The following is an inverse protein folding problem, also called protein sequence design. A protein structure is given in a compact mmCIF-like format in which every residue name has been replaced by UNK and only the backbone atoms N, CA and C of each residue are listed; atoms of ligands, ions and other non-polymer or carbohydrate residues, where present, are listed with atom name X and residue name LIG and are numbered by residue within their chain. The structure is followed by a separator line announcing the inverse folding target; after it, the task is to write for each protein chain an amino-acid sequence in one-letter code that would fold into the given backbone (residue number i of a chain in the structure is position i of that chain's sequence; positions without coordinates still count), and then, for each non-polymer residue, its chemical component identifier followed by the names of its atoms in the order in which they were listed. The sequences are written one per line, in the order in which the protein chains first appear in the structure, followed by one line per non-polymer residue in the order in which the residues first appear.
data_IF_056580059425
#
_entry.id   IF_056580059425
#
_cell.length_a   1.000
_cell.length_b   1.000
_cell.length_c   1.000
_cell.angle_alpha   90.00
_cell.angle_beta   90.00
_cell.angle_gamma   90.00
#
_symmetry.space_group_name_H-M   'P 1'
#
loop_
_entity.id
_entity.type
_entity.pdbx_description
1 polymer ?
#
# COMPACT_ATOMS: atom_id res chain seq x y z
N UNK A 1 -9.77 57.62 -27.87
CA UNK A 1 -11.36 56.50 -28.56
C UNK A 1 -10.44 55.42 -28.81
N UNK A 2 -9.84 54.79 -28.21
CA UNK A 2 -8.79 53.51 -28.06
C UNK A 2 -9.04 52.27 -27.30
N UNK A 3 -9.95 51.05 -27.21
CA UNK A 3 -11.03 50.20 -26.53
C UNK A 3 -9.57 49.19 -26.26
N UNK A 4 -9.06 49.74 -24.78
CA UNK A 4 -8.49 48.03 -24.58
C UNK A 4 -9.02 47.12 -24.55
N UNK A 5 -7.94 45.28 -25.27
CA UNK A 5 -8.38 44.12 -25.27
C UNK A 5 -8.11 43.74 -23.68
N UNK A 6 -8.46 43.24 -22.50
CA UNK A 6 -8.48 42.82 -21.42
C UNK A 6 -8.12 41.11 -22.34
N UNK A 7 -6.87 40.08 -21.98
CA UNK A 7 -6.61 39.04 -22.06
C UNK A 7 -7.20 38.10 -20.86
N UNK A 8 -8.09 37.08 -21.68
CA UNK A 8 -8.55 35.78 -21.05
C UNK A 8 -7.71 34.97 -20.10
N UNK A 9 -8.24 35.03 -19.05
CA UNK A 9 -7.61 33.98 -17.79
C UNK A 9 -7.72 32.65 -18.17
N UNK A 10 -6.65 31.80 -18.03
CA UNK A 10 -6.74 30.16 -18.14
C UNK A 10 -7.59 29.95 -16.86
N UNK A 11 -8.43 29.42 -16.82
CA UNK A 11 -9.22 28.44 -15.69
C UNK A 11 -8.83 27.46 -14.82
N UNK A 12 -9.10 27.72 -13.40
CA UNK A 12 -8.44 26.60 -12.81
C UNK A 12 -9.57 25.42 -12.97
N UNK A 13 -9.09 24.38 -12.98
CA UNK A 13 -9.01 22.96 -13.62
C UNK A 13 -8.71 22.23 -12.18
N UNK A 14 -9.04 22.06 -11.10
CA UNK A 14 -8.35 21.44 -9.87
C UNK A 14 -9.68 20.54 -8.93
N UNK A 15 -10.95 20.94 -9.56
CA UNK A 15 -12.27 20.75 -9.18
C UNK A 15 -12.78 19.29 -9.86
N UNK A 16 -12.48 18.38 -10.10
CA UNK A 16 -13.58 16.91 -10.49
C UNK A 16 -12.80 15.22 -10.72
N UNK A 17 -12.07 15.22 -8.97
CA UNK A 17 -12.33 13.94 -9.21
C UNK A 17 -13.73 13.61 -8.64
N UNK A 18 -14.56 12.73 -9.03
CA UNK A 18 -15.08 12.27 -9.14
C UNK A 18 -15.82 11.28 -8.26
N UNK A 19 -17.14 11.81 -7.51
CA UNK A 19 -17.63 11.06 -6.68
C UNK A 19 -18.15 10.14 -7.04
N UNK A 20 -17.99 8.76 -6.43
CA UNK A 20 -18.28 7.53 -7.12
C UNK A 20 -19.85 7.42 -6.78
N UNK A 21 -20.76 7.10 -8.13
CA UNK A 21 -22.33 7.12 -7.94
C UNK A 21 -22.91 6.12 -6.64
N UNK A 22 -23.94 6.13 -5.69
CA UNK A 22 -24.09 5.66 -4.86
C UNK A 22 -25.19 4.87 -5.51
N UNK A 23 -25.14 3.35 -5.52
CA UNK A 23 -25.63 2.78 -6.03
C UNK A 23 -26.84 1.80 -5.09
N UNK A 24 -28.28 3.03 -5.82
CA UNK A 24 -29.44 2.07 -5.34
C UNK A 24 -30.46 1.13 -5.50
N UNK A 25 -30.23 0.20 -4.33
CA UNK A 25 -30.46 -0.88 -4.47
C UNK A 25 -32.04 -1.26 -4.86
N UNK A 26 -32.76 -1.36 -5.80
CA UNK A 26 -33.39 -2.00 -6.57
C UNK A 26 -34.07 -3.51 -6.25
N UNK A 27 -34.63 -4.42 -5.42
CA UNK A 27 -35.10 -5.30 -4.73
C UNK A 27 -35.68 -5.58 -6.32
N UNK A 28 -35.53 -6.97 -6.60
CA UNK A 28 -37.00 -7.83 -6.63
C UNK A 28 -37.17 -8.96 -6.38
N UNK A 29 -37.99 -9.43 -6.97
CA UNK A 29 -38.93 -11.03 -5.70
C UNK A 29 -38.45 -11.64 -6.52
N UNK A 30 -37.89 -13.30 -5.78
CA UNK A 30 -38.62 -14.44 -6.28
C UNK A 30 -38.04 -15.52 -7.04
N UNK A 31 -37.46 -16.33 -6.55
CA UNK A 31 -37.72 -17.84 -6.86
C UNK A 31 -36.89 -18.65 -6.18
N UNK A 32 -37.73 -19.75 -5.87
CA UNK A 32 -37.34 -21.21 -5.16
C UNK A 32 -36.96 -21.85 -6.28
N UNK A 33 -35.56 -22.61 -5.57
CA UNK A 33 -35.22 -23.61 -7.13
C UNK A 33 -34.76 -24.91 -5.78
N UNK A 34 -35.28 -25.98 -6.20
CA UNK A 34 -35.30 -27.23 -5.88
C UNK A 34 -34.10 -28.06 -6.83
N UNK A 35 -32.69 -28.04 -5.23
CA UNK A 35 -31.87 -28.88 -5.94
C UNK A 35 -31.82 -30.11 -5.66
N UNK A 36 -32.17 -30.83 -6.53
CA UNK A 36 -32.32 -32.44 -6.56
C UNK A 36 -31.33 -33.48 -5.99
N UNK A 37 -30.94 -34.54 -5.30
CA UNK A 37 -30.70 -35.38 -4.61
C UNK A 37 -29.27 -36.31 -5.98
N UNK A 38 -28.80 -35.58 -6.83
CA UNK A 38 -28.16 -36.13 -7.57
C UNK A 38 -26.76 -35.67 -7.46
N UNK A 39 -26.41 -34.46 -6.74
CA UNK A 39 -24.95 -34.23 -6.96
C UNK A 39 -24.36 -34.92 -5.57
N UNK A 40 -24.84 -35.75 -4.96
CA UNK A 40 -23.93 -36.47 -3.73
C UNK A 40 -23.49 -37.71 -4.44
N UNK A 41 -24.03 -38.32 -5.13
CA UNK A 41 -23.52 -39.67 -5.67
C UNK A 41 -22.36 -39.74 -6.72
N UNK A 42 -22.35 -38.33 -7.31
CA UNK A 42 -21.25 -38.35 -7.94
C UNK A 42 -19.76 -37.74 -7.51
N UNK A 43 -19.48 -37.82 -5.97
CA UNK A 43 -18.73 -37.21 -5.53
C UNK A 43 -18.08 -38.35 -4.81
N UNK A 44 -18.98 -39.56 -4.60
CA UNK A 44 -18.29 -40.79 -3.55
C UNK A 44 -17.47 -41.74 -5.07
N UNK A 45 -17.80 -41.44 -6.50
CA UNK A 45 -16.93 -42.53 -7.58
C UNK A 45 -15.81 -41.69 -7.97
N UNK A 46 -15.58 -40.98 -7.66
CA UNK A 46 -14.24 -39.73 -8.16
C UNK A 46 -13.27 -40.16 -6.89
N UNK A 47 -13.57 -40.67 -5.84
CA UNK A 47 -12.26 -40.78 -5.25
C UNK A 47 -11.93 -42.47 -5.11
N UNK A 48 -12.30 -42.94 -5.61
CA UNK A 48 -11.62 -44.80 -5.79
C UNK A 48 -11.07 -44.61 -7.00
N UNK A 49 -10.60 -43.74 -7.40
CA UNK A 49 -9.96 -44.47 -8.99
C UNK A 49 -7.91 -43.52 -8.83
N UNK A 50 -7.85 -43.21 -7.66
CA UNK A 50 -6.30 -42.34 -7.71
C UNK A 50 -5.65 -42.95 -6.78
N UNK A 51 -4.86 -43.95 -6.70
CA UNK A 51 -3.59 -44.16 -5.98
C UNK A 51 -3.81 -45.53 -4.65
N UNK A 52 -3.68 -46.32 -4.64
CA UNK A 52 -3.42 -47.55 -3.66
C UNK A 52 -2.72 -47.24 -2.86
N UNK A 53 -3.27 -47.36 -1.35
CA UNK A 53 -2.88 -47.07 -0.21
C UNK A 53 -3.59 -47.62 0.77
N UNK A 54 -3.43 -48.28 1.69
CA UNK A 54 -3.98 -49.34 2.25
C UNK A 54 -4.11 -48.31 4.00
N UNK A 55 -4.72 -47.71 4.05
CA UNK A 55 -5.49 -46.86 5.18
C UNK A 55 -6.25 -47.75 6.45
N UNK A 56 -5.77 -47.75 7.88
CA UNK A 56 -6.64 -48.56 8.60
C UNK A 56 -7.72 -47.42 8.73
N UNK A 57 -9.12 -47.37 8.44
CA UNK A 57 -10.05 -46.33 9.47
C UNK A 57 -10.87 -47.78 10.43
N UNK A 58 -10.17 -47.52 11.56
CA UNK A 58 -11.04 -47.97 12.65
C UNK A 58 -12.58 -47.29 12.88
N UNK A 59 -13.41 -48.00 12.88
CA UNK A 59 -15.04 -47.90 12.51
C UNK A 59 -15.46 -48.69 13.66
N UNK A 60 -16.32 -48.04 14.89
CA UNK A 60 -16.47 -47.87 16.27
C UNK A 60 -18.22 -47.57 15.90
N UNK A 61 -19.23 -48.43 16.27
CA UNK A 61 -20.07 -48.34 16.71
C UNK A 61 -21.01 -47.32 17.35
N UNK A 62 -21.45 -46.32 16.70
CA UNK A 62 -22.23 -45.71 17.78
C UNK A 62 -23.68 -45.38 16.85
N UNK A 63 -25.42 -45.60 18.18
CA UNK A 63 -26.43 -45.66 17.41
C UNK A 63 -26.56 -44.06 17.02
N UNK A 64 -27.64 -43.82 16.05
CA UNK A 64 -28.38 -42.51 15.90
C UNK A 64 -27.79 -41.68 15.15
N UNK A 65 -27.24 -42.11 14.13
CA UNK A 65 -27.75 -41.39 12.34
C UNK A 65 -26.78 -40.12 11.97
N UNK A 66 -25.91 -39.77 12.43
CA UNK A 66 -24.97 -39.33 12.00
C UNK A 66 -23.61 -39.53 11.73
N UNK A 67 -22.87 -39.54 9.99
CA UNK A 67 -21.61 -40.33 9.92
C UNK A 67 -20.71 -38.84 10.70
N UNK A 68 -19.80 -38.51 11.01
CA UNK A 68 -19.00 -37.21 11.54
C UNK A 68 -17.37 -37.96 10.37
N UNK A 69 -17.39 -37.37 9.33
CA UNK A 69 -15.91 -37.84 9.19
C UNK A 69 -14.60 -36.82 9.24
N UNK A 70 -14.10 -37.16 10.92
CA UNK A 70 -13.05 -35.84 10.85
C UNK A 70 -11.63 -36.39 10.21
N UNK A 71 -11.16 -35.44 9.58
CA UNK A 71 -10.30 -35.84 8.80
C UNK A 71 -8.94 -34.99 9.82
N UNK A 72 -7.81 -35.44 10.14
CA UNK A 72 -7.07 -34.70 10.58
C UNK A 72 -6.87 -33.10 10.51
N UNK A 73 -6.46 -32.22 11.24
CA UNK A 73 -6.19 -30.62 10.47
C UNK A 73 -4.51 -30.94 9.84
N UNK A 74 -3.78 -31.76 10.74
CA UNK A 74 -2.42 -31.76 10.34
C UNK A 74 -2.32 -32.29 8.53
N UNK A 75 -3.40 -32.92 8.36
CA UNK A 75 -3.31 -34.09 6.66
C UNK A 75 -3.60 -33.07 5.39
N UNK A 76 -4.38 -31.75 6.03
CA UNK A 76 -4.91 -31.10 5.04
C UNK A 76 -3.71 -30.25 4.51
N UNK A 77 -2.90 -29.90 6.16
CA UNK A 77 -1.56 -28.60 6.22
C UNK A 77 -0.49 -29.31 5.13
N UNK A 78 -0.37 -30.05 5.37
CA UNK A 78 0.73 -31.29 4.77
C UNK A 78 0.36 -31.09 3.15
N UNK A 79 -0.95 -31.77 2.56
CA UNK A 79 -1.30 -31.22 1.18
C UNK A 79 -0.75 -29.83 0.76
N UNK A 80 -1.52 -29.22 1.49
CA UNK A 80 -1.60 -27.49 0.64
C UNK A 80 0.16 -26.99 0.78
N UNK A 81 1.10 -27.34 1.76
CA UNK A 81 2.39 -26.75 1.72
C UNK A 81 2.81 -27.96 0.39
N UNK A 82 2.73 -29.14 -0.25
CA UNK A 82 2.98 -30.21 -0.82
C UNK A 82 2.42 -29.60 -2.52
N UNK A 83 1.56 -28.75 -2.49
CA UNK A 83 1.12 -28.45 -3.71
C UNK A 83 1.27 -26.56 -3.80
N UNK A 84 1.68 -26.19 -3.16
CA UNK A 84 2.61 -24.60 -3.34
C UNK A 84 3.83 -24.97 -3.31
N UNK A 85 4.38 -26.24 -3.30
CA UNK A 85 5.90 -26.17 -3.86
C UNK A 85 5.82 -27.00 -5.25
N UNK A 86 4.92 -27.00 -5.59
CA UNK A 86 4.83 -27.63 -7.33
C UNK A 86 3.89 -27.34 -8.04
N UNK A 87 3.73 -25.46 -8.11
CA UNK A 87 3.72 -24.35 -8.88
C UNK A 87 5.08 -24.55 -9.72
N UNK A 88 5.39 -25.34 -10.67
CA UNK A 88 6.49 -24.30 -11.57
C UNK A 88 5.89 -23.23 -12.28
N UNK A 89 6.40 -21.96 -11.19
CA UNK A 89 6.43 -20.97 -12.17
C UNK A 89 6.96 -20.65 -13.54
N UNK A 90 5.66 -21.15 -14.64
CA UNK A 90 6.05 -20.74 -15.74
C UNK A 90 6.08 -18.96 -15.41
N UNK A 91 7.58 -18.73 -15.96
CA UNK A 91 8.08 -17.49 -16.30
C UNK A 91 6.95 -16.90 -17.32
N UNK A 92 6.16 -15.49 -17.13
CA UNK A 92 5.62 -14.72 -17.72
C UNK A 92 7.02 -14.46 -18.56
N UNK A 93 6.32 -14.66 -20.22
CA UNK A 93 6.92 -14.37 -21.55
C UNK A 93 7.67 -13.13 -21.36
N UNK A 94 9.43 -13.76 -20.71
CA UNK A 94 10.21 -12.12 -20.64
C UNK A 94 10.34 -11.48 -21.96
N UNK A 95 9.73 -10.26 -21.74
CA UNK A 95 10.16 -9.02 -22.78
C UNK A 95 11.91 -9.43 -21.92
N UNK A 96 12.64 -8.88 -22.68
CA UNK A 96 13.85 -8.36 -22.30
C UNK A 96 14.09 -7.56 -21.58
N UNK A 97 14.70 -8.06 -20.19
CA UNK A 97 15.22 -7.67 -18.82
C UNK A 97 15.16 -6.11 -19.10
N UNK A 98 14.73 -5.25 -18.09
CA UNK A 98 14.41 -3.83 -18.15
C UNK A 98 15.95 -3.87 -16.61
N UNK A 99 16.75 -3.92 -16.93
CA UNK A 99 18.11 -4.48 -16.08
C UNK A 99 19.08 -2.91 -15.29
N UNK A 100 18.10 -1.70 -14.85
CA UNK A 100 18.67 -0.21 -14.54
C UNK A 100 18.93 -0.16 -13.17
N UNK A 101 18.50 -1.40 -12.70
CA UNK A 101 18.70 -1.22 -11.01
C UNK A 101 19.94 -2.39 -10.58
N UNK A 102 20.14 -3.16 -11.50
CA UNK A 102 21.41 -4.41 -11.15
C UNK A 102 22.11 -4.63 -11.98
N UNK A 103 22.03 -3.81 -13.34
CA UNK A 103 23.21 -4.47 -14.60
C UNK A 103 24.27 -3.54 -14.56
N UNK A 104 23.91 -2.19 -14.53
CA UNK A 104 25.04 -1.19 -14.89
C UNK A 104 25.44 -0.65 -13.94
N UNK A 105 26.45 -0.94 -12.68
CA UNK A 105 27.07 0.16 -11.77
C UNK A 105 27.61 0.99 -11.94
N UNK A 106 27.48 1.91 -12.99
CA UNK A 106 28.06 3.60 -13.81
C UNK A 106 26.64 4.18 -13.45
N UNK A 107 25.37 3.70 -13.32
CA UNK A 107 23.87 4.17 -13.10
C UNK A 107 23.53 4.11 -11.57
N UNK A 108 23.40 5.39 -11.30
CA UNK A 108 22.49 6.12 -9.92
C UNK A 108 21.90 6.77 -10.02
N UNK A 109 20.99 6.38 -8.61
CA UNK A 109 19.87 7.56 -8.46
C UNK A 109 19.99 9.18 -8.10
N UNK A 110 19.78 9.97 -8.72
CA UNK A 110 19.62 11.52 -8.95
C UNK A 110 18.68 11.81 -8.56
N UNK A 111 18.77 11.62 -7.47
CA UNK A 111 17.58 13.02 -6.87
C UNK A 111 18.06 13.32 -5.22
N UNK A 112 17.59 15.28 -5.79
CA UNK A 112 18.28 15.44 -4.19
C UNK A 112 17.32 16.62 -3.75
N UNK A 113 17.21 16.30 -2.20
CA UNK A 113 16.13 17.23 -1.38
C UNK A 113 16.22 18.21 -1.90
N UNK A 114 14.41 19.50 -1.72
CA UNK A 114 14.66 20.94 -2.01
C UNK A 114 15.71 21.11 -0.80
N UNK A 115 15.01 20.40 0.40
CA UNK A 115 15.82 20.91 1.80
C UNK A 115 15.50 19.89 2.90
N UNK A 116 15.90 19.72 3.68
CA UNK A 116 16.09 18.90 4.55
C UNK A 116 17.63 17.72 4.34
N UNK A 117 18.22 17.03 5.60
CA UNK A 117 19.22 15.76 5.45
C UNK A 117 18.73 14.69 5.92
N UNK A 118 18.90 13.71 4.96
CA UNK A 118 18.80 12.03 5.72
C UNK A 118 19.42 11.71 6.83
N UNK A 119 19.32 11.35 7.66
CA UNK A 119 20.07 10.99 9.14
C UNK A 119 19.56 9.29 9.23
N UNK A 120 20.93 8.91 8.54
CA UNK A 120 21.19 7.59 8.12
C UNK A 120 20.69 6.32 9.23
N UNK A 121 21.10 6.45 10.46
CA UNK A 121 20.84 6.13 11.66
C UNK A 121 19.32 6.20 12.28
N UNK A 122 18.52 7.31 11.91
CA UNK A 122 17.48 7.98 12.19
C UNK A 122 16.39 6.51 11.38
N UNK A 123 14.85 6.32 12.29
CA UNK A 123 13.71 6.09 11.80
C UNK A 123 13.44 6.75 11.08
N UNK A 124 12.38 6.55 9.77
CA UNK A 124 11.98 7.64 8.68
C UNK A 124 10.68 6.92 8.42
N UNK A 125 9.90 8.16 7.79
CA UNK A 125 8.43 7.78 7.39
C UNK A 125 8.17 8.63 5.88
N UNK A 126 8.11 7.75 5.22
CA UNK A 126 7.31 7.93 3.62
C UNK A 126 6.93 8.00 3.05
N UNK A 127 6.74 8.92 2.49
CA UNK A 127 5.23 9.45 1.76
C UNK A 127 4.99 10.35 0.68
N UNK A 128 4.37 10.09 -0.49
CA UNK A 128 4.01 10.98 -1.77
C UNK A 128 2.56 11.77 -1.35
N UNK A 129 3.37 13.17 -1.06
CA UNK A 129 2.15 13.80 -1.03
C UNK A 129 1.51 15.26 -1.87
N UNK A 130 2.18 14.63 -3.55
CA UNK A 130 1.96 15.35 -4.60
C UNK A 130 0.58 15.61 -4.51
N UNK A 131 0.59 17.61 -4.89
CA UNK A 131 -1.26 17.37 -5.58
C UNK A 131 -1.86 18.09 -4.33
N UNK A 132 -1.49 17.42 -3.11
CA UNK A 132 -2.72 17.77 -1.91
C UNK A 132 -2.25 19.45 -1.73
N UNK A 133 -3.10 19.88 -0.45
CA UNK A 133 -3.15 20.95 -0.12
C UNK A 133 -3.25 20.76 1.90
N UNK A 134 -2.77 22.02 2.15
CA UNK A 134 -1.99 21.90 3.37
C UNK A 134 -2.71 21.47 4.59
N UNK A 135 -3.85 20.94 4.38
CA UNK A 135 -4.80 20.15 5.43
C UNK A 135 -4.27 18.80 5.10
N UNK A 136 -3.31 18.45 4.10
CA UNK A 136 -3.13 16.85 4.13
C UNK A 136 -1.83 16.73 4.95
N UNK A 137 -0.94 17.81 4.70
CA UNK A 137 0.26 18.01 5.61
C UNK A 137 0.09 18.07 6.84
N UNK A 138 -0.91 18.63 7.53
CA UNK A 138 -1.25 19.17 8.04
C UNK A 138 -1.80 17.75 9.45
N UNK A 139 -2.32 16.72 8.26
CA UNK A 139 -2.88 15.29 8.78
C UNK A 139 -1.87 14.63 9.07
N UNK A 140 -1.01 14.42 8.32
CA UNK A 140 0.11 14.02 8.06
C UNK A 140 1.44 14.12 8.86
N UNK A 141 1.81 14.75 9.03
CA UNK A 141 3.02 15.70 9.73
C UNK A 141 2.67 15.88 11.04
N UNK A 142 1.43 16.27 11.33
CA UNK A 142 1.12 17.30 12.28
C UNK A 142 0.58 15.89 13.48
N UNK A 143 -0.23 14.78 13.05
CA UNK A 143 -0.36 13.58 13.83
C UNK A 143 0.60 12.75 14.03
N UNK A 144 2.03 12.85 13.37
CA UNK A 144 2.75 11.91 13.74
C UNK A 144 3.46 12.59 14.36
N UNK A 145 3.79 13.84 14.47
CA UNK A 145 4.35 15.25 15.61
C UNK A 145 3.80 15.13 16.76
N UNK A 146 2.20 14.70 17.17
CA UNK A 146 1.68 14.66 18.15
C UNK A 146 2.34 13.82 18.83
N UNK A 147 2.54 12.54 18.47
CA UNK A 147 2.90 11.26 18.94
C UNK A 147 4.26 11.49 19.89
N UNK A 148 5.54 12.24 18.90
CA UNK A 148 6.27 12.71 20.24
C UNK A 148 7.13 12.03 18.93
N UNK A 149 7.25 11.57 17.98
CA UNK A 149 8.31 11.03 16.54
C UNK A 149 8.82 12.14 16.22
N UNK A 150 10.17 11.44 16.32
CA UNK A 150 11.25 12.69 16.05
C UNK A 150 12.54 12.02 15.16
N UNK A 151 12.23 11.25 14.36
CA UNK A 151 12.64 10.71 13.09
C UNK A 151 12.84 11.65 11.66
N UNK A 152 13.11 10.82 10.73
CA UNK A 152 13.02 11.69 9.51
C UNK A 152 11.44 11.61 8.72
N UNK A 153 10.93 12.54 8.22
CA UNK A 153 9.75 12.72 7.66
C UNK A 153 10.32 12.82 6.11
N UNK A 154 10.28 11.86 4.98
CA UNK A 154 10.66 12.36 3.85
C UNK A 154 9.68 11.83 2.78
N UNK A 155 8.95 13.39 2.25
CA UNK A 155 7.87 13.81 1.61
C UNK A 155 9.01 14.05 0.06
N UNK A 156 7.93 13.39 -0.85
CA UNK A 156 7.79 13.72 -2.35
C UNK A 156 6.58 14.85 -2.60
N UNK A 157 6.58 15.75 -3.01
CA UNK A 157 5.47 16.81 -3.30
C UNK A 157 5.58 16.96 -5.02
N UNK A 158 4.70 17.31 -5.45
CA UNK A 158 5.10 18.06 -7.66
C UNK A 158 4.83 19.48 -7.18
N UNK A 159 5.50 20.30 -8.08
CA UNK A 159 5.46 21.78 -8.37
C UNK A 159 5.73 22.27 -7.41
N UNK A 160 6.16 22.14 -6.53
CA UNK A 160 6.95 22.58 -5.12
C UNK A 160 7.17 24.70 -5.54
N UNK A 161 7.76 25.07 -6.64
CA UNK A 161 7.43 26.76 -6.78
C UNK A 161 5.85 27.17 -7.29
N UNK A 162 5.19 26.23 -7.87
CA UNK A 162 4.07 26.74 -7.12
C UNK A 162 2.96 26.31 -6.05
N UNK A 163 3.66 25.64 -4.82
CA UNK A 163 2.63 25.69 -3.69
C UNK A 163 2.27 27.23 -2.93
N UNK A 164 1.64 27.12 -2.55
CA UNK A 164 1.19 28.40 -1.96
C UNK A 164 2.03 28.73 -0.97
N UNK A 165 2.55 29.46 -0.73
CA UNK A 165 3.69 30.39 0.68
C UNK A 165 3.22 30.12 1.74
N UNK A 166 2.37 29.71 2.68
CA UNK A 166 1.91 29.30 3.75
C UNK A 166 2.14 28.17 4.12
N UNK A 167 2.10 27.05 2.89
CA UNK A 167 2.46 25.53 2.57
C UNK A 167 4.01 25.41 2.49
N UNK A 168 4.66 26.40 2.29
CA UNK A 168 5.83 26.63 1.89
C UNK A 168 6.57 26.53 3.45
N UNK A 169 5.95 27.83 4.18
CA UNK A 169 6.72 28.21 5.39
C UNK A 169 6.32 27.00 6.22
N UNK A 170 5.17 26.45 6.30
CA UNK A 170 5.09 25.41 6.74
C UNK A 170 5.68 24.55 7.38
N UNK A 171 6.21 24.20 6.23
CA UNK A 171 7.12 22.67 5.85
C UNK A 171 8.41 23.13 6.35
N UNK A 172 8.78 24.44 5.85
CA UNK A 172 10.10 24.99 6.23
C UNK A 172 10.64 25.15 7.75
N UNK A 173 9.21 24.75 8.51
CA UNK A 173 9.49 24.69 9.78
C UNK A 173 9.68 23.44 10.65
N UNK A 174 9.43 22.46 9.64
CA UNK A 174 9.27 21.47 10.13
C UNK A 174 10.99 20.75 10.44
N UNK A 175 10.75 20.47 11.60
CA UNK A 175 12.05 19.83 12.28
C UNK A 175 12.34 18.15 11.02
N UNK A 176 13.71 17.89 11.12
CA UNK A 176 13.99 16.95 10.29
C UNK A 176 13.08 16.36 9.32
N UNK A 177 12.57 16.85 8.63
CA UNK A 177 11.61 17.00 7.16
C UNK A 177 12.60 16.90 6.35
N UNK A 178 12.70 16.15 5.00
CA UNK A 178 13.71 15.68 4.32
C UNK A 178 12.23 15.91 2.89
N UNK A 179 12.48 17.25 2.05
CA UNK A 179 11.52 17.61 1.32
C UNK A 179 11.76 17.33 -0.48
N UNK A 180 11.12 16.15 -1.03
CA UNK A 180 11.61 16.34 -3.05
C UNK A 180 10.75 17.74 -3.60
N UNK A 181 11.42 17.85 -4.62
CA UNK A 181 10.08 18.14 -5.66
C UNK A 181 10.16 16.95 -6.98
N UNK A 182 9.10 16.00 -6.78
CA UNK A 182 8.90 15.21 -7.29
C UNK A 182 8.59 15.93 -8.77
N UNK A 183 9.82 15.91 -10.05
CA UNK A 183 9.08 16.03 -11.39
C UNK A 183 8.91 14.93 -12.15
N UNK A 184 7.99 14.89 -12.95
CA UNK A 184 7.10 13.91 -13.62
C UNK A 184 7.24 14.11 -15.10
N UNK A 185 7.32 13.83 -15.73
CA UNK A 185 6.71 13.79 -17.22
C UNK A 185 5.76 12.62 -17.37
N UNK A 186 4.38 13.02 -17.52
CA UNK A 186 3.39 12.76 -17.15
C UNK A 186 2.00 13.18 -18.95
N UNK A 187 1.47 11.72 -19.34
CA UNK A 187 0.82 11.71 -20.15
C UNK A 187 -0.68 11.75 -20.14
N UNK A 188 -1.47 11.79 -20.67
CA UNK A 188 -3.29 11.41 -20.29
C UNK A 188 -3.04 9.95 -21.53
N UNK A 189 -3.71 8.98 -20.50
CA UNK A 189 -4.45 8.17 -20.89
C UNK A 189 -5.76 7.69 -20.35
N UNK A 190 -6.86 6.68 -21.29
CA UNK A 190 -7.94 6.45 -20.55
C UNK A 190 -7.53 5.65 -19.15
N UNK A 191 -8.53 6.20 -17.92
CA UNK A 191 -8.17 6.33 -16.67
C UNK A 191 -7.07 6.75 -15.85
N UNK A 192 -6.45 7.76 -15.98
CA UNK A 192 -5.58 8.54 -15.60
C UNK A 192 -4.11 9.06 -16.26
N UNK A 193 -3.08 9.44 -15.51
CA UNK A 193 -2.22 9.94 -15.79
C UNK A 193 -1.23 8.95 -15.92
N UNK A 194 -0.77 8.61 -16.69
CA UNK A 194 1.33 7.78 -16.88
C UNK A 194 2.04 8.74 -17.39
N UNK A 195 2.65 8.68 -16.19
CA UNK A 195 3.88 9.59 -15.76
C UNK A 195 5.63 8.49 -15.49
N UNK A 196 6.41 9.42 -15.57
CA UNK A 196 7.48 8.79 -15.27
C UNK A 196 8.47 9.79 -14.59
N UNK A 197 9.63 9.85 -13.88
CA UNK A 197 10.14 10.36 -12.63
C UNK A 197 11.48 10.89 -13.66
N UNK A 198 11.69 12.54 -13.80
CA UNK A 198 12.44 13.15 -14.32
C UNK A 198 14.22 13.20 -13.74
N UNK A 199 14.84 12.55 -14.48
CA UNK A 199 15.81 13.15 -13.92
C UNK A 199 16.85 12.07 -12.97
N UNK A 200 15.51 11.14 -12.71
CA UNK A 200 15.74 9.88 -12.02
C UNK A 200 17.06 9.36 -11.56
N UNK A 201 17.84 9.43 -12.87
CA UNK A 201 19.06 8.35 -12.86
C UNK A 201 20.19 9.32 -13.36
N UNK A 202 21.20 8.67 -12.91
CA UNK A 202 22.63 9.67 -13.48
C UNK A 202 23.59 8.56 -13.78
N UNK A 203 24.11 8.63 -15.10
CA UNK A 203 25.38 8.15 -15.52
C UNK A 203 26.97 8.30 -14.55
N UNK A 204 27.59 7.88 -14.23
CA UNK A 204 28.96 8.33 -12.88
C UNK A 204 30.06 8.64 -14.39
N UNK A 205 29.98 7.40 -15.12
CA UNK A 205 31.16 7.38 -15.71
C UNK A 205 30.69 8.78 -17.66
N UNK A 206 29.80 8.68 -18.19
CA UNK A 206 29.65 9.79 -18.46
C UNK A 206 29.10 11.10 -18.07
N UNK A 207 28.95 10.81 -16.93
CA UNK A 207 28.54 12.48 -16.01
C UNK A 207 27.24 13.24 -16.63
N UNK A 208 26.38 12.60 -17.02
CA UNK A 208 25.05 12.43 -18.03
C UNK A 208 23.94 12.25 -17.23
N UNK A 209 22.65 12.64 -17.39
CA UNK A 209 21.52 12.01 -16.77
C UNK A 209 20.98 10.71 -17.69
N UNK A 210 20.72 10.02 -17.38
CA UNK A 210 20.80 8.70 -17.73
C UNK A 210 19.40 8.62 -17.85
N UNK A 211 18.48 8.32 -19.31
CA UNK A 211 17.41 8.04 -19.60
C UNK A 211 16.77 6.68 -18.52
N UNK A 212 15.19 7.37 -18.28
CA UNK A 212 14.97 6.28 -17.55
C UNK A 212 14.09 5.06 -18.55
N UNK A 213 14.47 3.86 -18.99
CA UNK A 213 14.05 3.40 -20.62
C UNK A 213 12.63 2.77 -20.08
N UNK A 214 12.43 2.53 -18.59
CA UNK A 214 11.08 1.72 -18.24
C UNK A 214 9.69 3.12 -18.68
N UNK A 215 8.80 1.93 -18.85
CA UNK A 215 7.32 2.89 -19.18
C UNK A 215 7.13 3.58 -18.25
N UNK A 216 5.83 4.59 -18.58
CA UNK A 216 5.19 5.30 -17.67
C UNK A 216 4.38 4.40 -17.33
N UNK A 217 3.90 5.30 -15.80
CA UNK A 217 3.12 4.24 -14.52
C UNK A 217 2.20 5.18 -14.14
N UNK A 218 1.04 4.76 -13.58
CA UNK A 218 0.21 5.91 -12.96
C UNK A 218 0.92 6.57 -12.07
N UNK A 219 0.69 7.59 -11.70
CA UNK A 219 1.20 8.48 -10.64
C UNK A 219 1.45 7.90 -9.62
N UNK A 220 0.38 7.39 -8.74
CA UNK A 220 0.45 6.97 -7.55
C UNK A 220 1.67 6.00 -7.38
N UNK A 221 2.04 4.92 -8.64
CA UNK A 221 2.91 4.52 -8.62
C UNK A 221 4.51 4.34 -8.28
N UNK A 222 5.15 6.08 -9.11
CA UNK A 222 6.09 6.67 -8.78
C UNK A 222 6.69 6.68 -7.33
N UNK A 223 5.36 6.94 -6.56
CA UNK A 223 6.33 6.64 -5.27
C UNK A 223 7.45 5.43 -4.54
N UNK A 224 7.17 4.43 -5.37
CA UNK A 224 7.69 3.36 -4.83
C UNK A 224 9.33 3.22 -5.60
N UNK A 225 9.28 4.25 -6.67
CA UNK A 225 10.22 4.69 -7.45
C UNK A 225 11.31 5.70 -6.48
N UNK A 226 10.75 6.38 -5.98
CA UNK A 226 11.28 7.46 -5.21
C UNK A 226 11.53 6.53 -3.86
N UNK A 227 10.79 6.04 -3.20
CA UNK A 227 11.19 5.19 -2.20
C UNK A 227 12.03 4.08 -2.23
N UNK A 228 12.14 3.48 -3.42
CA UNK A 228 13.13 2.58 -3.06
C UNK A 228 14.48 3.50 -2.88
N UNK A 229 14.92 4.74 -4.25
CA UNK A 229 16.01 5.45 -3.40
C UNK A 229 16.40 6.17 -1.96
N UNK A 230 14.97 6.59 -1.72
CA UNK A 230 15.32 7.25 -0.19
C UNK A 230 15.82 6.28 1.09
N UNK A 231 14.83 5.10 0.66
CA UNK A 231 15.56 3.58 1.40
C UNK A 231 16.68 3.73 1.34
N UNK A 232 17.84 4.10 0.23
CA UNK A 232 19.06 3.82 0.03
C UNK A 232 19.97 4.53 1.22
N UNK A 233 19.35 5.66 1.64
CA UNK A 233 20.00 7.03 2.44
C UNK A 233 20.22 6.13 3.71
N UNK A 234 19.26 5.13 4.42
CA UNK A 234 19.27 4.66 5.75
C UNK A 234 20.09 3.46 6.04
N UNK A 235 20.93 3.25 7.47
CA UNK A 235 21.26 2.09 7.33
C UNK A 235 20.09 0.76 7.54
N UNK A 236 21.17 -0.03 7.74
CA UNK A 236 20.43 -1.74 7.54
C UNK A 236 19.39 -1.95 8.25
N UNK A 237 19.31 -1.34 9.62
CA UNK A 237 18.14 -1.74 10.53
C UNK A 237 17.65 -0.67 11.07
N UNK A 238 17.43 0.66 10.71
CA UNK A 238 16.63 1.62 10.88
C UNK A 238 15.23 1.10 10.30
N UNK A 239 14.34 1.67 11.10
CA UNK A 239 12.62 1.52 10.62
C UNK A 239 12.57 2.29 10.02
N UNK A 240 11.98 1.66 8.38
CA UNK A 240 11.01 2.62 7.54
C UNK A 240 9.32 2.51 7.69
N UNK A 241 8.73 3.27 7.65
CA UNK A 241 7.63 3.30 7.04
C UNK A 241 7.24 3.88 5.85
N UNK A 242 6.53 3.14 5.03
CA UNK A 242 5.97 3.66 3.51
C UNK A 242 4.57 3.39 4.18
N UNK A 243 3.82 5.36 3.55
CA UNK A 243 2.45 5.25 3.60
C UNK A 243 1.62 5.96 2.77
N UNK A 244 0.88 5.83 2.67
CA UNK A 244 -0.19 7.13 2.51
C UNK A 244 -0.17 8.42 2.53
N UNK A 245 -0.35 9.32 2.25
CA UNK A 245 -0.08 10.40 2.78
C UNK A 245 -1.40 11.07 2.85
N UNK A 246 -2.38 10.78 2.38
CA UNK A 246 -4.03 11.61 2.56
C UNK A 246 -4.79 11.32 3.75
N UNK A 247 -4.45 9.84 4.16
CA UNK A 247 -5.74 8.61 4.75
C UNK A 247 -5.00 7.76 5.75
N UNK A 248 -3.66 8.20 6.35
CA UNK A 248 -3.10 7.86 7.63
C UNK A 248 -3.42 9.00 8.30
N UNK A 249 -3.71 8.21 9.62
CA UNK A 249 -3.42 9.18 10.91
C UNK A 249 -2.47 8.37 12.29
N UNK A 250 -1.57 9.16 12.94
CA UNK A 250 -0.91 8.39 13.85
C UNK A 250 -1.50 8.59 15.35
N UNK A 251 -1.54 7.49 15.61
CA UNK A 251 -1.77 7.35 17.70
C UNK A 251 -1.42 7.08 18.37
N UNK A 252 -0.20 6.71 17.69
CA UNK A 252 1.23 6.76 18.92
C UNK A 252 2.51 6.28 17.86
N UNK A 253 3.95 6.59 18.27
CA UNK A 253 4.61 6.63 17.30
C UNK A 253 4.52 5.29 16.26
N UNK A 254 5.17 6.15 15.20
CA UNK A 254 4.53 4.24 14.39
C UNK A 254 5.67 3.18 14.78
N UNK A 255 6.33 3.34 14.94
CA UNK A 255 7.72 2.79 15.44
C UNK A 255 7.48 1.42 17.10
N UNK A 256 6.59 2.12 17.38
CA UNK A 256 6.18 2.04 18.95
C UNK A 256 5.69 0.33 18.75
N UNK A 257 6.77 -0.86 19.72
CA UNK A 257 6.66 -2.15 19.95
C UNK A 257 6.73 -2.87 18.44
N UNK A 258 7.28 -2.31 17.83
CA UNK A 258 8.04 -2.89 16.78
C UNK A 258 9.21 -3.77 16.60
N UNK A 259 9.24 -5.57 17.21
CA UNK A 259 10.73 -5.87 17.35
C UNK A 259 12.18 -5.72 16.59
N UNK A 260 13.25 -5.60 16.50
CA UNK A 260 14.39 -4.81 15.43
C UNK A 260 15.00 -5.89 15.66
N UNK A 261 15.57 -6.25 14.59
CA UNK A 261 17.16 -7.33 14.34
C UNK A 261 18.08 -7.19 14.25
N UNK A 262 18.52 -6.43 15.00
CA UNK A 262 19.88 -5.72 14.84
C UNK A 262 21.07 -7.14 14.33
N UNK A 263 20.81 -8.41 14.88
CA UNK A 263 21.90 -9.44 14.88
C UNK A 263 21.62 -10.22 13.69
N UNK A 264 20.55 -10.17 12.98
CA UNK A 264 20.36 -11.14 12.07
C UNK A 264 20.49 -10.70 10.97
N UNK A 265 21.01 -11.85 9.75
CA UNK A 265 21.74 -11.34 8.50
C UNK A 265 20.90 -10.58 7.56
N UNK A 266 19.48 -10.43 7.93
CA UNK A 266 18.51 -9.74 7.02
C UNK A 266 17.77 -8.72 7.98
N UNK A 267 16.73 -8.11 7.08
CA UNK A 267 15.54 -7.17 8.34
C UNK A 267 14.48 -8.28 8.28
N UNK A 268 13.07 -7.70 9.12
CA UNK A 268 11.97 -7.64 9.42
C UNK A 268 10.85 -6.90 8.12
N UNK A 269 10.13 -7.17 8.04
CA UNK A 269 9.09 -6.62 7.14
C UNK A 269 7.73 -6.81 7.25
N UNK A 270 6.68 -6.15 8.13
CA UNK A 270 5.31 -6.44 8.59
C UNK A 270 4.41 -5.61 6.97
N UNK A 271 3.56 -6.21 7.00
CA UNK A 271 2.08 -6.06 6.65
C UNK A 271 1.19 -6.50 6.98
N UNK A 272 0.16 -5.67 6.76
CA UNK A 272 -1.02 -5.76 7.40
C UNK A 272 -2.32 -6.08 6.22
N UNK A 273 -3.17 -6.92 6.74
CA UNK A 273 -4.42 -7.55 6.22
C UNK A 273 -5.71 -6.07 6.37
N UNK A 274 -6.34 -6.20 5.50
CA UNK A 274 -7.84 -5.97 5.05
C UNK A 274 -8.52 -6.76 5.56
N UNK A 275 -9.85 -6.36 5.97
CA UNK A 275 -11.21 -7.22 6.14
C UNK A 275 -12.44 -8.22 5.17
N UNK A 276 -11.10 -9.16 4.32
CA UNK A 276 -11.58 -9.58 2.67
C UNK A 276 -10.54 -10.47 2.23
N UNK A 277 -11.19 -11.62 1.79
CA UNK A 277 -10.64 -12.32 0.90
C UNK A 277 -9.99 -11.38 -0.56
N UNK A 278 -9.37 -11.36 -0.80
CA UNK A 278 -8.41 -10.92 -2.26
C UNK A 278 -9.93 -11.08 -3.05
N UNK A 279 -10.52 -12.50 -3.49
CA UNK A 279 -11.49 -12.97 -4.60
C UNK A 279 -12.65 -12.25 -4.25
N UNK A 280 -12.91 -11.29 -3.42
CA UNK A 280 -14.16 -10.98 -3.22
C UNK A 280 -13.71 -9.34 -3.62
N UNK A 281 -12.85 -8.78 -3.66
CA UNK A 281 -12.91 -7.45 -4.09
C UNK A 281 -12.61 -7.56 -5.74
N UNK A 282 -13.25 -7.03 -5.82
CA UNK A 282 -13.58 -6.60 -7.84
C UNK A 282 -12.24 -5.74 -7.94
N UNK A 283 -11.72 -5.18 -7.39
CA UNK A 283 -10.61 -4.08 -7.67
C UNK A 283 -9.71 -4.88 -7.61
N UNK A 284 -9.36 -5.84 -6.59
CA UNK A 284 -7.76 -6.50 -6.38
C UNK A 284 -8.03 -7.70 -8.06
N UNK A 285 -9.08 -8.33 -7.88
CA UNK A 285 -8.98 -9.09 -9.15
C UNK A 285 -8.62 -8.78 -10.53
N UNK A 286 -9.25 -7.38 -10.46
CA UNK A 286 -9.02 -6.51 -11.80
C UNK A 286 -7.75 -6.01 -12.12
N UNK A 287 -6.84 -5.35 -10.92
CA UNK A 287 -5.37 -5.15 -10.73
C UNK A 287 -4.66 -6.31 -11.38
N UNK A 288 -4.99 -7.70 -10.65
CA UNK A 288 -3.94 -8.90 -10.59
C UNK A 288 -4.06 -9.23 -12.48
N UNK A 289 -5.63 -9.11 -13.03
CA UNK A 289 -5.81 -9.64 -14.17
C UNK A 289 -5.02 -8.46 -15.43
N UNK A 290 -5.03 -6.88 -14.87
CA UNK A 290 -4.30 -5.77 -15.75
C UNK A 290 -2.39 -6.47 -15.46
N UNK A 291 -2.22 -6.63 -14.53
CA UNK A 291 -0.88 -7.12 -14.62
C UNK A 291 -0.42 -8.50 -15.44
N UNK A 292 -1.79 -9.25 -16.41
CA UNK A 292 -1.53 -10.19 -16.78
C UNK A 292 -1.10 -11.53 -16.20
N UNK A 293 -1.16 -11.79 -14.85
CA UNK A 293 -1.91 -12.85 -14.26
C UNK A 293 -3.15 -14.24 -14.82
N UNK A 294 -2.22 -15.03 -14.87
CA UNK A 294 -3.48 -16.13 -15.29
C UNK A 294 -4.43 -16.49 -14.11
N UNK A 295 -5.58 -16.96 -14.03
CA UNK A 295 -6.36 -17.37 -13.26
C UNK A 295 -6.12 -18.65 -12.26
N UNK A 296 -4.94 -19.31 -13.28
CA UNK A 296 -4.17 -20.62 -12.39
C UNK A 296 -3.80 -19.88 -11.51
N UNK A 297 -2.07 -18.97 -11.90
CA UNK A 297 -1.41 -18.05 -10.89
C UNK A 297 -2.57 -18.02 -9.44
N UNK A 298 -3.59 -16.96 -9.98
CA UNK A 298 -4.06 -16.22 -9.10
C UNK A 298 -5.10 -17.23 -7.74
N UNK A 299 -5.54 -18.34 -8.68
CA UNK A 299 -6.54 -19.40 -7.70
C UNK A 299 -5.53 -19.99 -6.27
N UNK A 300 -4.12 -20.28 -6.94
CA UNK A 300 -3.27 -20.36 -5.43
C UNK A 300 -3.56 -19.37 -4.28
N UNK A 301 -4.06 -18.07 -4.41
CA UNK A 301 -4.08 -17.34 -2.92
C UNK A 301 -5.14 -16.18 -3.24
N UNK A 302 -6.17 -16.61 -4.16
CA UNK A 302 -7.48 -15.68 -4.04
C UNK A 302 -7.80 -15.67 -3.09
N UNK A 303 -8.11 -16.84 -2.39
CA UNK A 303 -9.09 -16.74 -1.03
C UNK A 303 -7.75 -16.55 0.85
N UNK A 304 -6.97 -15.82 0.13
CA UNK A 304 -6.12 -15.05 1.28
C UNK A 304 -6.42 -14.02 1.71
N UNK A 305 -6.37 -13.36 2.69
CA UNK A 305 -6.85 -11.82 2.50
C UNK A 305 -5.59 -11.14 1.81
N UNK A 306 -6.69 -9.73 1.73
CA UNK A 306 -5.53 -8.63 0.80
C UNK A 306 -4.61 -7.67 2.02
N UNK A 307 -3.53 -7.89 1.55
CA UNK A 307 -2.44 -7.10 2.53
C UNK A 307 -2.55 -6.04 1.83
N UNK A 308 -2.50 -4.77 2.25
CA UNK A 308 -2.45 -3.43 1.92
C UNK A 308 -1.61 -2.46 1.76
N UNK A 309 -1.03 -2.34 0.26
CA UNK A 309 0.25 -1.77 -0.06
C UNK A 309 0.24 -0.25 0.53
N UNK A 310 -0.58 0.59 0.65
CA UNK A 310 -0.83 1.83 1.71
C UNK A 310 -0.20 2.21 2.66
N UNK A 311 0.48 0.79 3.60
CA UNK A 311 0.89 1.11 4.73
C UNK A 311 2.19 -0.12 5.01
N UNK A 312 3.44 -0.30 4.99
CA UNK A 312 4.37 -0.95 4.92
C UNK A 312 5.38 -0.61 6.05
N UNK A 313 5.82 -1.76 6.44
CA UNK A 313 6.92 -1.22 8.15
C UNK A 313 7.90 -2.26 8.03
N UNK A 314 8.79 -1.83 7.83
CA UNK A 314 9.85 -2.80 8.03
C UNK A 314 11.64 -2.29 8.44
N UNK A 315 12.41 -2.81 8.63
CA UNK A 315 14.12 -2.29 8.42
C UNK A 315 14.84 -2.21 7.13
N UNK A 316 15.74 -0.94 7.08
CA UNK A 316 15.91 -0.50 5.69
C UNK A 316 16.15 -1.55 4.69
N UNK A 317 16.96 -2.90 4.89
CA UNK A 317 17.31 -3.96 3.95
C UNK A 317 16.24 -4.67 3.89
N UNK A 318 14.98 -4.56 4.44
CA UNK A 318 14.45 -6.04 3.63
C UNK A 318 13.14 -4.39 2.79
N UNK A 319 13.45 -3.44 3.52
CA UNK A 319 11.57 -2.52 2.60
C UNK A 319 12.81 -2.42 1.56
N UNK A 320 14.34 -1.93 1.54
CA UNK A 320 15.17 -1.81 -0.01
C UNK A 320 14.87 -3.50 -0.75
N UNK A 321 14.87 -4.35 -0.48
CA UNK A 321 14.80 -5.19 -1.44
C UNK A 321 13.19 -5.45 -1.59
N UNK A 322 12.22 -5.61 -0.76
CA UNK A 322 10.66 -5.07 -1.10
C UNK A 322 10.85 -4.06 -2.28
N UNK A 323 10.84 -2.95 -2.22
CA UNK A 323 10.58 -2.52 -2.75
C UNK A 323 11.41 -2.29 -4.12
N UNK A 324 12.93 -3.43 -4.32
CA UNK A 324 12.85 -3.85 -5.75
C UNK A 324 12.55 -4.66 -6.44
N UNK A 325 11.81 -5.55 -5.60
CA UNK A 325 11.51 -7.18 -5.90
C UNK A 325 9.72 -6.15 -6.75
N UNK A 326 9.04 -5.61 -6.02
CA UNK A 326 8.05 -4.93 -6.48
C UNK A 326 8.50 -3.50 -7.76
N UNK A 327 9.42 -2.96 -7.76
CA UNK A 327 9.67 -2.37 -8.89
C UNK A 327 10.23 -3.14 -10.02
N UNK A 328 11.33 -3.92 -9.85
CA UNK A 328 10.62 -5.43 -10.84
C UNK A 328 9.33 -5.92 -11.15
N UNK A 329 8.73 -6.42 -10.37
CA UNK A 329 7.12 -7.19 -10.91
C UNK A 329 5.99 -5.96 -12.09
N UNK A 330 6.85 -4.53 -11.18
CA UNK A 330 6.07 -3.70 -12.13
C UNK A 330 6.96 -3.65 -13.62
N UNK A 331 8.19 -3.87 -13.73
CA UNK A 331 9.00 -4.08 -15.19
C UNK A 331 7.87 -4.94 -15.93
N UNK A 332 8.30 -6.16 -14.98
CA UNK A 332 7.81 -7.52 -15.56
C UNK A 332 6.34 -7.41 -16.50
N UNK A 333 5.45 -6.62 -16.26
CA UNK A 333 4.56 -7.02 -15.90
C UNK A 333 3.89 -5.76 -16.69
N UNK A 334 4.36 -4.78 -16.74
CA UNK A 334 4.34 -3.60 -17.50
C UNK A 334 2.84 -2.81 -17.02
N UNK A 335 2.25 -3.02 -16.24
CA UNK A 335 1.32 -2.81 -15.66
C UNK A 335 0.75 -1.27 -15.39
N UNK A 336 -0.31 -1.08 -16.22
CA UNK A 336 -0.75 0.34 -15.94
C UNK A 336 -1.75 0.87 -15.21
N UNK A 337 -2.27 -0.16 -15.10
CA UNK A 337 -4.15 0.00 -13.94
C UNK A 337 -3.71 0.93 -12.67
N UNK A 338 -4.76 1.71 -12.58
CA UNK A 338 -4.48 2.59 -11.20
C UNK A 338 -4.52 1.79 -9.96
N UNK A 339 -3.96 1.75 -8.98
CA UNK A 339 -3.73 0.56 -7.73
C UNK A 339 -3.47 -0.71 -8.33
N UNK A 340 -2.68 -1.08 -9.24
CA UNK A 340 -1.92 -2.24 -9.53
C UNK A 340 -0.54 -2.54 -8.97
N UNK A 341 0.20 -1.29 -7.78
CA UNK A 341 0.82 -1.81 -6.61
C UNK A 341 0.28 -2.88 -5.99
N UNK A 342 -1.37 -2.32 -5.51
CA UNK A 342 -1.54 -3.15 -4.65
C UNK A 342 -2.02 -4.57 -4.85
N UNK A 343 -2.22 -5.34 -6.33
CA UNK A 343 -2.74 -6.54 -7.03
C UNK A 343 -0.70 -6.87 -7.19
N UNK A 344 0.35 -6.26 -7.26
CA UNK A 344 1.72 -6.75 -7.66
C UNK A 344 1.67 -7.07 -5.71
N UNK A 345 1.94 -5.96 -5.01
CA UNK A 345 1.97 -6.14 -3.69
C UNK A 345 1.60 -7.79 -3.01
N UNK A 346 0.62 -7.96 -3.27
CA UNK A 346 -0.46 -9.48 -2.42
C UNK A 346 0.65 -10.43 -3.46
N UNK A 347 0.83 -10.55 -4.99
CA UNK A 347 1.24 -11.71 -5.77
C UNK A 347 2.71 -11.84 -5.28
N UNK A 348 3.48 -10.88 -5.03
CA UNK A 348 5.36 -11.12 -5.12
C UNK A 348 5.00 -11.55 -3.44
N UNK A 349 4.35 -11.41 -2.71
CA UNK A 349 3.92 -12.18 -1.53
C UNK A 349 3.95 -13.10 -1.37
N UNK A 350 2.13 -13.84 -1.45
CA UNK A 350 1.89 -14.84 -2.04
C UNK A 350 1.99 -15.97 -2.89
N UNK A 351 2.80 -15.44 -3.89
CA UNK A 351 3.41 -16.25 -4.74
C UNK A 351 4.88 -16.86 -4.34
N UNK A 352 4.89 -16.13 -3.29
CA UNK A 352 6.85 -16.64 -2.55
C UNK A 352 7.40 -16.17 -2.65
N UNK A 353 7.38 -15.55 -4.42
CA UNK A 353 8.56 -14.43 -5.19
C UNK A 353 9.63 -14.12 -4.30
N UNK A 354 8.82 -12.82 -3.35
CA UNK A 354 9.30 -12.08 -2.28
C UNK A 354 10.28 -12.72 -2.08
N UNK A 355 10.00 -13.57 -1.06
CA UNK A 355 10.77 -14.60 -0.29
C UNK A 355 11.94 -15.58 -0.86
N UNK A 356 11.90 -15.94 -2.01
CA UNK A 356 12.86 -16.64 -3.25
C UNK A 356 13.90 -16.10 -3.53
N UNK A 357 13.45 -14.63 -4.02
CA UNK A 357 14.44 -13.46 -4.42
C UNK A 357 15.63 -12.94 -3.41
N UNK A 358 14.77 -12.97 -2.03
CA UNK A 358 15.58 -12.23 -1.03
C UNK A 358 16.10 -12.89 -0.06
N UNK A 359 16.68 -14.41 0.19
CA UNK A 359 16.93 -14.90 1.28
C UNK A 359 17.69 -13.98 2.54
N UNK A 360 19.06 -13.44 1.56
CA UNK A 360 19.63 -12.89 2.29
C UNK A 360 19.42 -11.57 3.15
N UNK A 361 18.61 -10.86 2.65
CA UNK A 361 18.10 -9.92 2.84
C UNK A 361 16.82 -9.68 3.74
N UNK A 362 15.76 -10.73 3.59
CA UNK A 362 14.85 -10.75 4.29
C UNK A 362 14.56 -11.59 5.08
N UNK A 363 15.02 -11.61 6.78
CA UNK A 363 15.05 -12.65 7.70
C UNK A 363 13.51 -12.96 8.30
N UNK A 364 12.60 -12.32 7.73
CA UNK A 364 10.92 -13.03 8.34
C UNK A 364 9.96 -11.48 7.77
N UNK A 365 9.22 -12.00 7.04
CA UNK A 365 8.16 -11.44 6.85
C UNK A 365 6.74 -11.82 8.05
N UNK A 366 6.18 -10.70 8.44
CA UNK A 366 5.10 -10.61 9.51
C UNK A 366 4.15 -9.97 8.59
N UNK A 367 2.67 -10.93 8.27
CA UNK A 367 1.23 -10.57 8.41
C UNK A 367 0.72 -10.14 9.37
N UNK A 368 -0.02 -9.08 9.85
CA UNK A 368 -0.79 -9.06 11.05
C UNK A 368 -2.43 -9.03 10.20
N UNK A 369 -2.96 -9.85 10.97
CA UNK A 369 -4.65 -10.08 10.63
C UNK A 369 -5.21 -8.53 10.90
N UNK A 370 -6.17 -8.86 10.38
CA UNK A 370 -6.71 -7.14 10.29
C UNK A 370 -7.56 -7.00 11.82
N UNK A 371 -7.57 -5.93 12.28
CA UNK A 371 -7.30 -5.61 13.67
C UNK A 371 -6.31 -6.22 14.70
N UNK A 372 -5.40 -6.72 14.07
CA UNK A 372 -4.30 -6.57 15.34
C UNK A 372 -3.11 -5.95 14.60
N UNK A 373 -1.82 -6.11 15.88
CA UNK A 373 -1.15 -5.18 15.37
C UNK A 373 -0.89 -3.67 15.53
N UNK A 374 0.29 -3.44 14.93
CA UNK A 374 0.24 -2.18 15.16
C UNK A 374 -0.64 -0.52 13.71
N UNK A 375 -0.81 -1.38 12.95
CA UNK A 375 -1.97 -0.68 11.94
C UNK A 375 -3.16 -1.36 11.61
N UNK A 376 -3.94 -0.73 11.43
CA UNK A 376 -5.38 -1.16 11.30
C UNK A 376 -5.71 -0.43 10.33
N UNK A 377 -6.41 -0.82 9.22
CA UNK A 377 -6.73 -0.89 7.75
C UNK A 377 -8.57 -0.57 7.93
N UNK A 378 -9.19 0.54 7.18
CA UNK A 378 -10.37 0.77 7.73
C UNK A 378 -11.15 0.63 6.63
N UNK A 379 -10.19 0.37 5.25
CA UNK A 379 -11.20 0.63 4.25
C UNK A 379 -12.35 -1.30 3.94
N UNK A 380 -11.59 -2.50 4.34
CA UNK A 380 -12.71 -3.53 4.36
C UNK A 380 -13.71 -3.63 5.38
N UNK A 381 -14.02 -2.57 6.66
CA UNK A 381 -14.91 -2.66 7.11
C UNK A 381 -16.09 -2.06 6.47
N UNK A 382 -15.92 -1.26 5.87
CA UNK A 382 -17.36 -0.55 5.05
C UNK A 382 -18.44 -2.07 4.12
N UNK A 383 -17.81 -2.97 4.38
CA UNK A 383 -18.56 -4.31 3.78
C UNK A 383 -19.64 -4.74 4.91
N UNK A 384 -19.05 -4.51 6.12
CA UNK A 384 -19.91 -5.00 7.25
C UNK A 384 -21.14 -4.10 7.33
N UNK A 385 -21.70 -2.68 6.92
CA UNK A 385 -22.65 -1.98 6.65
C UNK A 385 -22.92 -1.40 8.25
N UNK A 386 -21.84 -1.33 9.13
CA UNK A 386 -21.76 -0.63 10.61
C UNK A 386 -21.38 0.24 11.06
N UNK A 387 -21.84 1.37 11.14
CA UNK A 387 -20.51 2.18 12.11
C UNK A 387 -19.47 1.87 12.31
N UNK A 388 -18.76 2.29 12.31
CA UNK A 388 -17.23 1.62 13.18
C UNK A 388 -17.09 2.08 14.39
N UNK A 389 -17.88 2.63 15.16
CA UNK A 389 -18.55 2.99 17.05
C UNK A 389 -19.02 1.53 17.14
N UNK A 390 -20.33 1.27 16.46
CA UNK A 390 -20.96 -0.44 16.76
C UNK A 390 -20.42 -1.56 16.56
N UNK A 391 -19.19 -1.21 15.74
CA UNK A 391 -18.02 -2.68 15.36
C UNK A 391 -17.07 -2.46 16.25
N UNK A 392 -16.96 -1.18 16.94
CA UNK A 392 -16.49 -1.22 18.57
C UNK A 392 -14.79 -0.70 18.00
N UNK A 393 -14.90 -0.48 16.88
CA UNK A 393 -13.38 0.05 16.27
C UNK A 393 -12.79 1.45 16.37
N UNK A 394 -14.54 2.01 16.18
CA UNK A 394 -14.14 3.51 16.83
C UNK A 394 -14.37 4.19 18.66
N UNK A 395 -13.63 4.57 19.09
CA UNK A 395 -13.84 4.94 20.37
C UNK A 395 -13.71 6.42 20.62
N UNK A 396 -14.25 7.04 21.45
CA UNK A 396 -14.02 8.21 21.59
C UNK A 396 -14.14 9.57 20.57
N UNK A 397 -14.43 10.63 20.21
CA UNK A 397 -14.24 11.24 18.76
C UNK A 397 -13.71 10.78 17.67
N UNK A 398 -12.08 10.13 17.48
CA UNK A 398 -11.28 9.97 16.42
C UNK A 398 -10.31 8.72 17.03
N UNK A 399 -10.80 7.83 18.14
CA UNK A 399 -9.40 7.28 18.71
C UNK A 399 -9.97 5.80 18.36
N UNK A 400 -9.43 5.30 17.42
CA UNK A 400 -9.36 4.02 16.36
C UNK A 400 -8.79 2.63 16.75
N UNK A 401 -9.04 1.72 17.51
CA UNK A 401 -8.78 0.65 18.29
C UNK A 401 -8.63 -0.87 17.04
N UNK A 402 -7.70 -1.67 17.92
CA UNK A 402 -8.27 -2.90 17.27
C UNK A 402 -9.46 -3.89 17.76
N UNK A 403 -9.77 -5.00 17.22
CA UNK A 403 -10.66 -6.00 17.52
C UNK A 403 -10.23 -6.26 19.19
N UNK A 404 -9.35 -6.02 19.94
CA UNK A 404 -8.78 -6.32 20.64
C UNK A 404 -8.94 -5.02 21.41
N UNK A 405 -9.71 -4.17 21.60
CA UNK A 405 -9.57 -2.90 22.35
C UNK A 405 -7.65 -2.35 22.19
N UNK A 406 -6.91 -2.96 21.47
CA UNK A 406 -5.99 -2.24 21.97
C UNK A 406 -5.52 -1.37 21.02
N UNK A 407 -4.41 -0.23 21.30
CA UNK A 407 -4.59 0.94 20.58
C UNK A 407 -3.05 0.42 19.54
N UNK A 408 -4.02 0.50 17.69
CA UNK A 408 -2.57 0.73 17.17
C UNK A 408 -2.33 1.62 16.54
N UNK A 409 -0.83 2.18 16.59
CA UNK A 409 0.19 3.26 16.29
C UNK A 409 -0.44 4.05 15.41
N UNK A 410 -1.01 3.65 13.97
CA UNK A 410 -1.62 4.02 12.95
C UNK A 410 -3.15 3.31 12.35
N UNK A 411 -4.06 4.23 11.98
CA UNK A 411 -4.90 3.65 11.25
C UNK A 411 -5.14 4.66 10.22
N UNK A 412 -4.94 3.82 9.38
CA UNK A 412 -5.09 4.01 8.00
C UNK A 412 -6.59 3.66 6.68
N UNK A 413 -6.83 4.41 5.90
CA UNK A 413 -7.71 5.00 5.36
C UNK A 413 -8.74 5.28 6.17
N UNK A 414 -8.67 5.90 6.70
CA UNK A 414 -9.22 7.26 7.34
C UNK A 414 -10.40 7.80 7.02
N UNK A 415 -9.92 8.15 5.75
CA UNK A 415 -11.19 8.93 4.49
C UNK A 415 -12.30 7.64 3.90
N UNK A 416 -12.11 6.35 4.61
CA UNK A 416 -13.33 5.38 4.10
C UNK A 416 -14.26 5.08 5.16
N UNK A 417 -14.54 5.89 6.44
CA UNK A 417 -15.72 5.89 7.05
C UNK A 417 -16.07 7.73 6.98
N UNK A 418 -17.19 7.77 7.20
CA UNK A 418 -17.97 9.23 6.92
C UNK A 418 -17.60 10.22 8.54
N UNK A 419 -17.72 9.33 9.48
CA UNK A 419 -17.42 10.11 10.37
C UNK A 419 -15.80 10.50 10.72
N UNK A 420 -14.97 9.67 10.67
CA UNK A 420 -13.39 9.98 10.69
C UNK A 420 -13.12 10.71 9.94
N UNK A 421 -13.79 10.97 8.14
CA UNK A 421 -13.15 11.48 7.27
C UNK A 421 -14.04 12.94 7.44
N UNK A 422 -15.45 12.80 8.09
CA UNK A 422 -15.83 14.42 8.46
C UNK A 422 -15.23 14.84 10.01
N UNK A 423 -14.78 13.90 10.82
CA UNK A 423 -13.71 15.06 11.91
C UNK A 423 -12.74 15.96 11.20
N UNK A 424 -11.73 14.64 10.80
CA UNK A 424 -10.12 14.73 10.20
C UNK A 424 -10.23 16.19 9.47
N UNK A 425 -11.13 16.15 8.37
CA UNK A 425 -11.44 17.17 7.53
C UNK A 425 -11.73 18.67 8.44
N UNK A 426 -12.92 18.73 9.06
CA UNK A 426 -12.76 19.84 10.11
C UNK A 426 -11.66 20.01 10.98
N UNK A 427 -11.12 19.36 11.39
CA UNK A 427 -10.05 19.34 12.49
C UNK A 427 -8.88 19.98 11.61
N UNK A 428 -8.47 19.09 10.74
CA UNK A 428 -7.05 20.04 9.94
C UNK A 428 -7.48 21.13 8.60
N UNK A 429 -8.85 21.87 8.33
CA UNK A 429 -9.55 22.85 8.00
C UNK A 429 -9.32 24.01 9.23
N UNK A 430 -9.42 23.49 10.51
CA UNK A 430 -9.53 24.64 11.53
C UNK A 430 -8.01 25.14 11.58
N UNK A 431 -7.29 23.83 11.67
CA UNK A 431 -5.47 24.27 11.58
C UNK A 431 -4.95 24.94 10.56
N UNK A 432 -5.57 24.59 9.04
CA UNK A 432 -4.82 25.16 8.07
C UNK A 432 -5.27 26.45 8.18
N UNK A 433 -6.27 27.33 8.60
CA UNK A 433 -6.64 28.41 8.61
C UNK A 433 -5.97 28.97 9.95
N UNK A 434 -5.24 28.49 11.11
CA UNK A 434 -4.45 29.05 11.99
C UNK A 434 -2.85 29.48 11.33
N UNK A 435 -2.69 28.47 10.75
CA UNK A 435 -1.33 28.55 9.79
C UNK A 435 -1.34 29.20 8.63
N UNK A 436 -2.38 29.87 7.90
CA UNK A 436 -2.59 30.79 7.18
C UNK A 436 -3.05 32.39 7.87
N UNK A 437 -3.57 32.00 9.21
CA UNK A 437 -3.47 33.46 10.13
C UNK A 437 -2.43 33.72 10.28
N UNK A 438 -1.52 33.29 10.76
CA UNK A 438 -0.11 33.23 11.54
C UNK A 438 1.02 33.47 10.31
N UNK A 439 0.93 33.18 9.01
CA UNK A 439 1.80 33.24 7.92
C UNK A 439 1.61 34.96 7.38
N UNK A 440 -0.02 35.30 7.60
CA UNK A 440 -0.15 36.85 7.35
C UNK A 440 -0.42 37.52 8.33
N UNK A 441 0.24 37.37 9.61
CA UNK A 441 0.92 38.43 10.80
C UNK A 441 2.17 38.28 10.39
N UNK A 442 2.97 37.66 10.00
CA UNK A 442 4.34 37.38 9.68
C UNK A 442 4.96 38.74 8.65
N UNK A 443 3.81 38.32 7.30
CA UNK A 443 4.16 39.34 6.32
C UNK A 443 3.91 40.62 6.88
N UNK A 444 3.21 41.45 7.62
CA UNK A 444 2.27 42.44 8.28
C UNK A 444 3.22 42.81 9.14
N UNK A 445 4.51 42.19 9.92
CA UNK A 445 4.95 42.04 10.47
C UNK A 445 6.38 42.82 10.12
N UNK A 446 6.65 42.46 8.72
CA UNK A 446 7.53 42.76 7.95
C UNK A 446 8.87 41.55 8.50
N UNK A 447 8.29 40.65 8.72
CA UNK A 447 9.44 39.27 8.94
C UNK A 447 9.99 38.52 8.21
#
# INVERSE_FOLDING_TARGET
MIRRRVGNGVRDDAKKEESLPNASAQESKGKKSWLSHSLVKCMIYLLAAVGGASFPFAVTHYRDGMIALSASTAAVTATADAVASKITLTKPKSNPAVPMLNENKDIIANLKPIFGQHRSEANAVFALAAGYGLNVYLQLIGSLRATGYSGDIVLATNKFDKMPPELKHYLTQQQHLILYNLRADCFKQHGGSNCQVQNLFYNTTSHQISHDVRIHRPFATLRFDVYWYWSTQYLPHSKILLADSRDVVFQADPFRNIPSHVHSKGGALHFYEEKMPIHTSAFNMRWLKAAGYTNAQIDAFKHKPILCSGVTIGEQIAIESYLRTLLLEFDATQCVAHGCDQGLHNYIYYSGKLQQENPATIANVTTYTHGTGHVINLAGLRHENKPLRELGVLIEEATVVNVDGSLPNIAHQVDRDAELAKYFRIKYNQEARKVEAEYRALLQSGK
#
